data_IF_578917636509
#
_entry.id   IF_578917636509
#
_cell.length_a   1.000
_cell.length_b   1.000
_cell.length_c   1.000
_cell.angle_alpha   90.00
_cell.angle_beta   90.00
_cell.angle_gamma   90.00
#
_symmetry.space_group_name_H-M   'P 1'
#
loop_
_entity.id
_entity.type
_entity.pdbx_description
1 polymer ?
#
# COMPACT_ATOMS: atom_id res chain seq x y z
N UNK A 1 -0.76 23.51 1.78
CA UNK A 1 -0.49 22.28 0.87
C UNK A 1 1.25 22.45 1.05
N UNK A 2 1.89 21.08 1.82
CA UNK A 2 3.42 21.32 1.91
C UNK A 2 4.21 20.45 0.81
N UNK A 3 5.06 21.05 0.67
CA UNK A 3 6.29 20.18 -0.13
C UNK A 3 7.14 19.78 0.88
N UNK A 4 7.95 18.50 0.58
CA UNK A 4 8.68 18.00 1.66
C UNK A 4 9.88 17.60 0.49
N UNK A 5 11.26 17.43 1.07
CA UNK A 5 12.41 17.08 0.75
C UNK A 5 12.62 15.47 1.27
N UNK A 6 13.27 14.91 -0.15
CA UNK A 6 13.75 13.22 0.57
C UNK A 6 14.50 13.57 1.82
N UNK A 7 15.13 14.32 1.78
CA UNK A 7 15.82 14.05 3.14
C UNK A 7 14.79 14.56 4.32
N UNK A 8 13.96 15.51 4.45
CA UNK A 8 13.16 15.56 5.84
C UNK A 8 12.38 14.09 5.25
N UNK A 9 12.24 13.66 4.71
CA UNK A 9 11.22 12.40 4.49
C UNK A 9 12.15 11.31 5.20
N UNK A 10 13.45 11.08 4.94
CA UNK A 10 14.56 10.37 5.56
C UNK A 10 14.45 10.42 6.84
N UNK A 11 14.67 12.00 7.30
CA UNK A 11 14.69 12.09 9.11
C UNK A 11 13.40 11.29 9.67
N UNK A 12 12.40 11.70 8.91
CA UNK A 12 11.31 11.86 9.91
C UNK A 12 10.56 9.84 9.42
N UNK A 13 11.34 9.20 8.67
CA UNK A 13 11.27 7.29 8.48
C UNK A 13 12.16 7.02 9.66
N UNK A 14 13.17 7.20 10.29
CA UNK A 14 13.93 7.00 10.98
C UNK A 14 13.79 7.80 12.16
N UNK A 15 13.31 8.65 12.60
CA UNK A 15 12.35 9.45 13.80
C UNK A 15 11.32 8.17 14.40
N UNK A 16 9.93 8.27 13.21
CA UNK A 16 9.16 7.42 13.16
C UNK A 16 9.23 6.21 13.86
N UNK A 17 10.28 5.13 13.21
CA UNK A 17 11.18 4.00 13.23
C UNK A 17 12.32 4.22 14.53
N UNK A 18 12.19 5.12 15.43
CA UNK A 18 12.59 4.78 16.68
C UNK A 18 11.65 5.27 17.46
N UNK A 19 10.50 5.99 17.35
CA UNK A 19 9.51 5.87 18.35
C UNK A 19 8.56 5.23 18.55
N UNK A 20 7.78 4.09 17.13
CA UNK A 20 7.03 3.64 16.63
C UNK A 20 7.44 2.07 16.84
N UNK A 21 8.88 2.24 16.63
CA UNK A 21 9.23 0.67 16.29
C UNK A 21 9.08 -0.31 15.12
N UNK A 22 8.75 0.89 13.69
CA UNK A 22 8.05 0.05 12.85
C UNK A 22 8.65 0.82 11.61
N UNK A 23 9.45 0.47 11.08
CA UNK A 23 9.95 1.13 9.31
C UNK A 23 8.42 1.68 8.51
N UNK A 24 8.14 2.71 7.97
CA UNK A 24 7.24 3.17 7.30
C UNK A 24 7.98 3.18 5.74
N UNK A 25 7.11 3.60 4.66
CA UNK A 25 7.16 3.54 3.16
C UNK A 25 7.38 5.12 3.17
N UNK A 26 8.40 5.51 1.83
CA UNK A 26 8.54 7.17 1.43
C UNK A 26 7.28 7.79 2.02
N UNK A 27 5.91 7.47 1.05
CA UNK A 27 5.02 8.31 1.38
C UNK A 27 4.51 8.25 2.53
N UNK A 28 4.08 7.42 3.74
CA UNK A 28 4.45 7.55 4.67
C UNK A 28 5.43 9.11 5.65
N UNK A 29 6.39 8.59 4.79
CA UNK A 29 7.43 9.73 5.62
C UNK A 29 7.09 11.08 5.21
N UNK A 30 6.43 11.48 3.78
CA UNK A 30 5.60 12.44 3.38
C UNK A 30 4.89 13.18 4.41
N UNK A 31 4.05 11.93 4.96
CA UNK A 31 2.93 12.60 5.89
C UNK A 31 3.64 12.75 7.16
N UNK A 32 4.81 12.26 7.83
CA UNK A 32 5.15 12.60 8.95
C UNK A 32 5.84 13.91 9.02
N UNK A 33 6.67 14.46 7.60
CA UNK A 33 7.56 15.13 7.97
C UNK A 33 6.48 16.65 7.19
N UNK A 34 5.25 16.34 6.81
CA UNK A 34 4.44 17.58 6.66
C UNK A 34 3.96 17.91 7.56
N UNK A 35 3.44 17.46 8.73
CA UNK A 35 3.13 17.72 10.21
C UNK A 35 4.31 18.36 10.55
N UNK A 36 5.36 17.70 10.60
CA UNK A 36 6.74 18.22 11.37
C UNK A 36 6.61 20.01 10.62
N UNK A 37 6.85 19.97 9.20
CA UNK A 37 6.62 21.22 8.75
C UNK A 37 5.35 22.18 9.32
N UNK A 38 3.77 21.38 9.61
CA UNK A 38 2.91 22.07 10.24
C UNK A 38 2.75 22.46 11.11
N UNK A 39 4.00 21.79 12.60
CA UNK A 39 4.67 22.31 13.90
C UNK A 39 5.23 23.46 14.10
N UNK A 40 6.47 23.46 12.93
CA UNK A 40 7.72 24.64 12.88
C UNK A 40 6.78 25.34 12.43
N UNK A 41 5.55 25.69 11.35
CA UNK A 41 5.12 26.66 10.93
C UNK A 41 3.78 27.54 11.89
N UNK A 42 3.62 26.28 13.06
CA UNK A 42 2.69 27.02 14.14
C UNK A 42 0.88 26.60 13.74
N UNK A 43 0.94 26.08 12.28
CA UNK A 43 -0.32 25.87 11.85
C UNK A 43 -1.21 24.79 12.89
N UNK A 44 -0.40 24.24 13.38
CA UNK A 44 -0.89 23.22 14.37
C UNK A 44 -0.16 23.24 15.55
N UNK A 45 -0.90 23.17 16.48
CA UNK A 45 -0.19 23.21 18.41
C UNK A 45 -0.08 21.88 18.51
N UNK A 46 1.84 21.71 19.58
CA UNK A 46 2.08 20.67 20.10
C UNK A 46 0.88 20.08 20.79
N UNK A 47 -0.27 20.59 21.38
CA UNK A 47 -1.24 20.19 22.21
C UNK A 47 -2.61 19.20 21.21
N UNK A 48 -2.66 19.59 19.81
CA UNK A 48 -3.44 19.18 19.49
C UNK A 48 -3.41 17.73 19.07
N UNK A 49 -4.73 16.78 19.20
CA UNK A 49 -5.01 15.78 18.69
C UNK A 49 -4.75 15.38 17.29
N UNK A 50 -4.13 15.04 16.87
CA UNK A 50 -4.17 14.84 14.97
C UNK A 50 -4.12 13.51 14.90
N UNK A 51 -4.92 12.73 14.01
CA UNK A 51 -4.95 11.58 13.36
C UNK A 51 -4.32 11.14 12.34
N UNK A 52 -3.18 10.86 12.59
CA UNK A 52 -2.34 10.44 10.92
C UNK A 52 -2.78 8.54 10.52
N UNK A 53 -2.46 9.09 9.10
CA UNK A 53 -2.77 7.85 7.88
C UNK A 53 -1.73 7.66 7.62
N UNK A 54 -1.03 6.65 8.17
CA UNK A 54 0.00 5.55 7.69
C UNK A 54 -0.47 4.41 6.64
N UNK A 55 0.09 5.20 5.05
CA UNK A 55 -0.16 3.79 4.31
C UNK A 55 0.47 2.80 4.27
N UNK A 56 1.50 2.79 4.69
CA UNK A 56 2.41 1.72 4.64
C UNK A 56 3.61 1.49 5.47
N UNK A 57 4.10 0.26 5.98
CA UNK A 57 5.31 0.17 6.90
C UNK A 57 5.99 -1.32 6.81
N UNK A 58 6.85 -2.02 7.75
CA UNK A 58 6.87 -3.10 8.60
C UNK A 58 8.13 -3.45 7.25
N UNK A 59 8.52 -2.71 5.96
CA UNK A 59 9.14 -3.79 4.92
C UNK A 59 10.39 -4.37 5.17
N UNK A 60 11.06 -3.41 6.68
CA UNK A 60 12.30 -3.81 7.06
C UNK A 60 12.16 -5.53 7.97
N UNK A 61 11.43 -5.85 8.27
CA UNK A 61 10.85 -6.52 8.94
C UNK A 61 10.58 -7.50 7.85
N UNK A 62 9.67 -7.66 7.27
CA UNK A 62 9.56 -8.79 5.83
C UNK A 62 10.79 -9.02 5.03
N UNK A 63 11.64 -7.79 5.06
CA UNK A 63 12.74 -8.50 4.31
C UNK A 63 13.62 -9.07 5.08
N UNK A 64 13.43 -9.41 5.87
CA UNK A 64 14.68 -10.12 7.14
C UNK A 64 13.93 -11.54 7.36
N UNK A 65 12.28 -11.80 7.49
CA UNK A 65 11.78 -12.82 7.94
C UNK A 65 11.30 -13.57 6.16
N UNK A 66 11.82 -14.47 5.19
CA UNK A 66 11.36 -15.34 4.84
C UNK A 66 10.04 -15.79 5.14
N UNK A 67 8.60 -14.81 5.02
CA UNK A 67 7.15 -15.30 5.00
C UNK A 67 6.89 -16.43 3.87
N UNK A 68 6.66 -17.48 4.50
CA UNK A 68 5.78 -18.11 4.01
C UNK A 68 4.24 -17.72 3.37
N UNK A 69 4.09 -16.79 2.38
CA UNK A 69 2.31 -16.64 2.24
C UNK A 69 1.86 -17.82 1.23
N UNK A 70 0.85 -18.58 1.83
CA UNK A 70 0.05 -19.17 1.03
C UNK A 70 -0.64 -18.65 0.57
N UNK A 71 -0.67 -19.03 -1.28
CA UNK A 71 -1.43 -18.28 -1.55
C UNK A 71 -2.55 -18.42 -1.75
N UNK A 72 -3.62 -17.32 -1.30
CA UNK A 72 -5.16 -17.32 -0.66
C UNK A 72 -5.95 -18.23 -1.64
N UNK A 73 -6.05 -18.91 -1.17
CA UNK A 73 -7.66 -20.15 -1.45
C UNK A 73 -8.72 -19.90 -1.52
N UNK A 74 -9.40 -19.13 -2.86
CA UNK A 74 -10.66 -19.05 -3.23
C UNK A 74 -11.18 -20.38 -3.01
N UNK A 75 -12.83 -20.98 -1.87
CA UNK A 75 -13.22 -21.64 -2.12
C UNK A 75 -14.26 -20.97 -3.08
N UNK A 76 -14.16 -21.89 -4.30
CA UNK A 76 -15.17 -21.40 -5.15
C UNK A 76 -16.54 -22.53 -4.83
N UNK A 77 -17.63 -22.46 -4.71
CA UNK A 77 -18.75 -23.08 -5.12
C UNK A 77 -18.44 -24.29 -6.08
N UNK A 78 -18.16 -25.46 -6.15
CA UNK A 78 -17.98 -26.46 -7.37
C UNK A 78 -19.49 -25.93 -8.09
N UNK A 79 -19.73 -25.52 -8.97
CA UNK A 79 -20.74 -25.10 -9.90
C UNK A 79 -20.57 -26.33 -10.96
N UNK A 80 -21.45 -26.81 -10.83
CA UNK A 80 -21.78 -27.99 -11.68
C UNK A 80 -22.06 -27.93 -12.94
N UNK A 81 -21.03 -27.26 -14.05
CA UNK A 81 -20.79 -26.92 -14.66
C UNK A 81 -20.54 -27.78 -15.64
N UNK A 82 -21.79 -28.57 -16.72
CA UNK A 82 -21.01 -29.51 -18.12
C UNK A 82 -19.90 -29.12 -18.79
N UNK A 83 -18.96 -29.83 -18.88
CA UNK A 83 -17.84 -29.56 -19.57
C UNK A 83 -17.72 -28.54 -20.74
N UNK A 84 -19.11 -28.56 -21.63
CA UNK A 84 -19.45 -27.77 -22.42
C UNK A 84 -19.68 -26.38 -21.98
N UNK A 85 -20.25 -26.30 -21.12
CA UNK A 85 -20.54 -24.93 -20.78
C UNK A 85 -19.31 -23.94 -19.65
N UNK A 86 -18.36 -24.89 -19.77
CA UNK A 86 -16.74 -24.53 -19.24
C UNK A 86 -16.15 -23.58 -20.20
N UNK A 87 -15.98 -25.09 -21.64
CA UNK A 87 -15.25 -24.54 -22.91
C UNK A 87 -16.14 -23.02 -23.33
N UNK A 88 -17.54 -23.09 -23.30
CA UNK A 88 -18.32 -21.82 -23.81
C UNK A 88 -17.76 -20.54 -23.41
N UNK A 89 -17.23 -20.42 -21.88
CA UNK A 89 -17.32 -19.53 -20.98
C UNK A 89 -15.83 -19.09 -20.95
N UNK A 90 -14.80 -19.81 -21.28
CA UNK A 90 -13.13 -19.36 -21.79
C UNK A 90 -13.13 -19.20 -23.11
N UNK A 91 -13.82 -19.39 -23.51
CA UNK A 91 -13.91 -18.79 -25.06
C UNK A 91 -14.12 -17.47 -25.31
N UNK A 92 -15.37 -16.80 -24.49
CA UNK A 92 -15.85 -15.82 -24.32
C UNK A 92 -15.33 -15.02 -23.65
N UNK A 93 -14.44 -15.10 -22.71
CA UNK A 93 -13.53 -14.55 -21.74
C UNK A 93 -12.03 -14.30 -22.10
N UNK A 94 -11.39 -15.20 -22.99
CA UNK A 94 -10.38 -14.91 -24.21
C UNK A 94 -10.84 -14.20 -24.81
N UNK A 95 -11.77 -14.15 -25.50
CA UNK A 95 -12.12 -13.07 -26.86
C UNK A 95 -12.76 -11.61 -26.15
N UNK A 96 -13.03 -11.36 -25.02
CA UNK A 96 -13.53 -10.42 -24.43
C UNK A 96 -12.06 -9.49 -23.86
N UNK A 97 -11.11 -10.11 -24.01
CA UNK A 97 -10.06 -9.92 -22.83
C UNK A 97 -8.70 -9.59 -24.51
N UNK A 98 -8.97 -9.69 -25.48
CA UNK A 98 -8.08 -9.02 -26.32
C UNK A 98 -8.16 -7.68 -26.69
N UNK A 99 -7.42 -6.61 -26.12
CA UNK A 99 -7.40 -5.12 -27.23
C UNK A 99 -7.39 -5.07 -28.50
N UNK A 100 -8.32 -4.51 -28.82
CA UNK A 100 -8.69 -4.14 -30.04
C UNK A 100 -7.38 -2.88 -30.94
N UNK A 101 -6.52 -4.00 -31.12
CA UNK A 101 -5.34 -3.72 -32.07
C UNK A 101 -5.22 -3.32 -33.45
N UNK A 102 -6.64 -2.05 -33.52
CA UNK A 102 -6.70 -1.92 -35.42
C UNK A 102 -5.71 -0.46 -35.42
N UNK A 103 -5.21 -1.00 -36.27
CA UNK A 103 -4.00 0.04 -37.04
C UNK A 103 -4.24 -0.05 -38.59
#
# INVERSE_FOLDING_TARGET
MYSVTNEEIEKAQVLFEKLEGISIVPEAGVTISSLQQALQKGTVSPQDAIVLNIIGGGRKVIKKTRMHMEPYRFQTKKLQISQKTLEEKIQHGIAASRPNNQA
#
